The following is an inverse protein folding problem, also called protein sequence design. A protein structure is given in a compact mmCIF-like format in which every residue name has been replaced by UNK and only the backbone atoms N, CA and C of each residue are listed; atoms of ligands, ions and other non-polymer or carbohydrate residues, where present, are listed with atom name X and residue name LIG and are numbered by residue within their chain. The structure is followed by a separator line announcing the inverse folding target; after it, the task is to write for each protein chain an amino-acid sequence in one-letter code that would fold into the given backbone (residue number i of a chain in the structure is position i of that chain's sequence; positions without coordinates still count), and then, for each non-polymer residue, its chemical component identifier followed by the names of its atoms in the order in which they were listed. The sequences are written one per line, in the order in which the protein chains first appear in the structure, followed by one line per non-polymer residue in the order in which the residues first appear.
data_IF_391229935866
#
_entry.id   IF_391229935866
#
_cell.length_a   1.000
_cell.length_b   1.000
_cell.length_c   1.000
_cell.angle_alpha   90.00
_cell.angle_beta   90.00
_cell.angle_gamma   90.00
#
_symmetry.space_group_name_H-M   'P 1'
#
loop_
_entity.id
_entity.type
_entity.pdbx_description
1 polymer ?
#
# COMPACT_ATOMS: atom_id res chain seq x y z
N UNK A 1 -15.30 -16.77 11.87
CA UNK A 1 -15.61 -16.99 10.67
C UNK A 1 -15.71 -15.51 9.69
N UNK A 2 -14.21 -15.09 9.46
CA UNK A 2 -13.91 -13.45 9.07
C UNK A 2 -15.19 -13.45 7.39
N UNK A 3 -16.55 -12.52 7.70
CA UNK A 3 -17.21 -12.00 6.51
C UNK A 3 -16.01 -11.62 5.34
N UNK A 4 -15.95 -12.09 4.57
CA UNK A 4 -15.40 -11.76 3.17
C UNK A 4 -16.50 -11.09 2.31
N UNK A 5 -16.94 -9.70 2.74
CA UNK A 5 -18.19 -8.91 2.20
C UNK A 5 -17.27 -8.44 0.70
N UNK A 6 -18.15 -9.48 -0.39
CA UNK A 6 -17.62 -8.85 -1.91
C UNK A 6 -16.52 -8.02 -1.96
N UNK A 7 -15.82 -8.93 -1.92
CA UNK A 7 -13.92 -8.60 -2.90
C UNK A 7 -14.15 -8.43 -4.14
N UNK A 8 -14.33 -8.38 -5.26
CA UNK A 8 -14.47 -7.93 -6.23
C UNK A 8 -13.15 -8.88 -7.17
N UNK A 9 -13.65 -9.52 -8.13
CA UNK A 9 -12.25 -10.82 -8.85
C UNK A 9 -11.65 -9.34 -9.24
N UNK A 10 -11.52 -8.32 -9.53
CA UNK A 10 -10.50 -7.10 -9.65
C UNK A 10 -9.81 -6.85 -8.88
N UNK A 11 -10.36 -6.77 -7.58
CA UNK A 11 -9.71 -6.06 -6.56
C UNK A 11 -8.88 -7.55 -5.61
N UNK A 12 -9.35 -8.61 -5.81
CA UNK A 12 -8.75 -9.64 -5.17
C UNK A 12 -7.20 -10.07 -6.56
N UNK A 13 -7.39 -9.83 -7.92
CA UNK A 13 -6.42 -10.24 -8.75
C UNK A 13 -5.17 -8.90 -8.33
N UNK A 14 -5.81 -8.04 -8.47
CA UNK A 14 -4.56 -6.61 -7.44
C UNK A 14 -3.79 -7.28 -6.61
N UNK A 15 -4.89 -7.47 -5.34
CA UNK A 15 -4.27 -7.94 -4.15
C UNK A 15 -3.38 -9.41 -4.19
N UNK A 16 -3.45 -10.11 -4.87
CA UNK A 16 -2.51 -11.25 -5.58
C UNK A 16 -1.51 -10.83 -6.30
N UNK A 17 -1.48 -9.96 -7.04
CA UNK A 17 -0.11 -9.54 -7.77
C UNK A 17 0.60 -8.77 -6.63
N UNK A 18 0.00 -7.65 -6.04
CA UNK A 18 1.11 -7.00 -4.98
C UNK A 18 1.64 -7.74 -3.83
N UNK A 19 0.98 -8.99 -3.35
CA UNK A 19 1.26 -9.80 -2.21
C UNK A 19 2.65 -10.77 -2.88
N UNK A 20 2.48 -11.10 -4.61
CA UNK A 20 3.39 -12.01 -5.08
C UNK A 20 4.71 -11.01 -5.15
N UNK A 21 4.24 -9.74 -5.80
CA UNK A 21 5.79 -8.76 -5.94
C UNK A 21 6.18 -8.60 -4.41
N UNK A 22 5.83 -8.16 -3.84
CA UNK A 22 6.58 -8.16 -2.07
C UNK A 22 6.91 -9.40 -1.77
N UNK A 23 6.27 -10.47 -1.77
CA UNK A 23 7.13 -11.77 -1.11
C UNK A 23 8.67 -11.71 -2.17
N UNK A 24 8.47 -11.72 -3.33
CA UNK A 24 9.56 -11.50 -4.35
C UNK A 24 10.35 -10.41 -4.15
N UNK A 25 10.57 -9.72 -3.67
CA UNK A 25 11.10 -8.40 -3.41
C UNK A 25 11.76 -8.82 -1.89
N UNK A 26 11.02 -9.16 -1.20
CA UNK A 26 10.95 -9.77 0.02
C UNK A 26 12.53 -10.64 0.36
N UNK A 27 12.21 -11.83 -0.72
CA UNK A 27 13.68 -12.87 -0.73
C UNK A 27 14.54 -12.66 -1.67
N UNK A 28 14.70 -10.99 -2.40
CA UNK A 28 15.46 -10.87 -3.41
C UNK A 28 15.40 -11.37 -4.72
N UNK A 29 14.03 -12.18 -5.46
CA UNK A 29 13.89 -12.62 -6.39
C UNK A 29 13.54 -11.38 -7.31
N UNK A 30 12.91 -10.03 -6.50
CA UNK A 30 13.15 -9.02 -7.68
C UNK A 30 13.57 -8.10 -7.08
N UNK A 31 13.70 -6.70 -8.01
CA UNK A 31 14.15 -5.36 -7.37
C UNK A 31 12.77 -4.14 -6.95
N UNK A 32 13.13 -3.73 -6.10
CA UNK A 32 11.99 -2.79 -5.77
C UNK A 32 11.01 -1.69 -6.62
N UNK A 33 11.75 -2.08 -7.84
CA UNK A 33 11.35 -1.22 -8.91
C UNK A 33 10.28 -1.63 -9.76
N UNK A 34 10.16 -2.58 -9.28
CA UNK A 34 8.72 -3.58 -10.09
C UNK A 34 7.60 -3.31 -9.56
N UNK A 35 7.84 -3.48 -8.01
CA UNK A 35 6.65 -2.98 -7.39
C UNK A 35 6.05 -1.81 -7.65
N UNK A 36 6.85 -1.05 -7.63
CA UNK A 36 6.48 0.45 -7.91
C UNK A 36 5.95 0.24 -9.40
N UNK A 37 6.95 -0.01 -10.19
CA UNK A 37 6.06 0.45 -11.87
C UNK A 37 4.64 -0.50 -11.89
N UNK A 38 4.34 -1.27 -11.28
CA UNK A 38 3.19 -2.36 -10.77
C UNK A 38 1.94 -0.82 -10.19
N UNK A 39 2.41 -0.22 -9.36
CA UNK A 39 1.94 0.82 -8.52
C UNK A 39 1.13 2.02 -9.74
N UNK A 40 2.26 2.60 -10.24
CA UNK A 40 2.39 3.61 -11.00
C UNK A 40 1.50 3.47 -12.19
N UNK A 41 1.36 1.92 -12.83
CA UNK A 41 0.61 2.03 -14.08
C UNK A 41 -0.64 1.47 -13.51
N UNK A 42 -0.80 1.09 -12.57
CA UNK A 42 -2.32 0.60 -11.84
C UNK A 42 -2.90 1.62 -10.90
N UNK A 43 -2.23 2.82 -10.13
CA UNK A 43 -2.75 3.08 -9.29
C UNK A 43 -4.25 4.14 -9.24
N UNK A 44 -4.92 4.08 -10.20
CA UNK A 44 -6.35 4.62 -9.97
C UNK A 44 -7.25 3.37 -10.05
N UNK A 45 -7.00 2.35 -9.59
CA UNK A 45 -7.45 0.80 -9.61
C UNK A 45 -6.98 0.59 -8.28
N UNK A 46 -6.23 0.76 -7.79
CA UNK A 46 -5.83 0.56 -6.24
C UNK A 46 -6.50 1.01 -4.87
N UNK A 47 -7.47 1.77 -5.10
CA UNK A 47 -7.77 2.96 -4.05
C UNK A 47 -9.03 1.88 -3.25
N UNK A 48 -8.56 0.94 -3.14
CA UNK A 48 -9.47 -0.08 -2.20
C UNK A 48 -8.70 -0.55 -1.00
N UNK A 49 -9.64 -0.82 0.39
CA UNK A 49 -8.95 -1.26 1.92
C UNK A 49 -7.96 -1.99 1.65
N UNK A 50 -8.23 -3.67 0.82
CA UNK A 50 -7.54 -4.31 1.35
C UNK A 50 -6.04 -4.44 0.33
N UNK A 51 -6.09 -3.18 -0.64
CA UNK A 51 -5.30 -2.97 -1.50
C UNK A 51 -3.92 -2.50 -0.57
N UNK A 52 -4.57 -1.31 0.29
CA UNK A 52 -4.04 -0.41 0.83
C UNK A 52 -3.24 -1.43 1.87
N UNK A 53 -3.85 -2.46 2.92
CA UNK A 53 -3.49 -3.18 3.43
C UNK A 53 -2.12 -3.74 3.02
N UNK A 54 -1.41 -4.25 1.74
CA UNK A 54 -0.69 -4.66 1.06
C UNK A 54 0.67 -3.93 0.39
N UNK A 55 0.09 -3.19 0.02
CA UNK A 55 0.75 -1.50 -0.01
C UNK A 55 1.70 -0.73 1.26
N UNK A 56 1.08 -1.07 2.50
CA UNK A 56 1.22 -0.52 3.44
C UNK A 56 2.31 -1.53 4.66
N UNK A 57 1.94 -2.66 4.48
CA UNK A 57 2.39 -3.73 4.34
C UNK A 57 3.98 -3.77 4.06
N UNK A 58 4.26 -3.62 3.06
CA UNK A 58 5.26 -3.28 1.85
C UNK A 58 6.04 -2.48 2.38
N UNK A 59 5.23 -1.07 2.72
CA UNK A 59 6.22 0.38 3.26
C UNK A 59 6.82 0.08 4.02
N UNK A 60 8.07 0.08 4.12
CA UNK A 60 8.77 0.58 5.61
C UNK A 60 8.83 1.89 6.50
N UNK A 61 7.99 1.87 7.53
CA UNK A 61 7.89 2.84 8.41
C UNK A 61 9.20 3.52 9.18
N UNK A 62 10.12 4.09 7.75
CA UNK A 62 11.36 4.87 8.10
C UNK A 62 12.00 5.68 7.17
N UNK A 63 12.70 6.62 7.63
CA UNK A 63 12.80 8.03 7.11
C UNK A 63 13.57 7.56 5.57
N UNK A 64 14.75 6.90 5.96
CA UNK A 64 15.98 6.27 4.99
C UNK A 64 14.60 5.46 3.73
N UNK A 65 13.84 4.85 4.26
CA UNK A 65 12.94 4.32 3.18
C UNK A 65 11.66 5.56 2.35
N UNK A 66 11.39 5.99 3.10
CA UNK A 66 10.67 7.33 2.28
C UNK A 66 11.60 8.38 1.39
N UNK A 67 12.78 8.38 1.99
CA UNK A 67 13.58 9.44 1.12
C UNK A 67 14.06 8.70 -0.40
N UNK A 68 14.59 7.27 -0.08
CA UNK A 68 14.73 6.42 -1.34
C UNK A 68 13.90 6.30 -2.72
N UNK A 69 12.25 5.96 -1.79
CA UNK A 69 11.47 5.80 -2.14
C UNK A 69 10.04 6.87 -2.58
N UNK A 70 10.78 8.23 -2.72
CA UNK A 70 10.26 9.13 -2.11
C UNK A 70 8.68 9.54 -3.45
N UNK A 71 9.02 9.16 -4.54
CA UNK A 71 7.78 9.18 -5.44
C UNK A 71 6.60 8.09 -5.59
N UNK A 72 7.41 6.80 -4.93
CA UNK A 72 6.40 5.43 -4.91
C UNK A 72 5.64 6.12 -3.67
N UNK A 73 6.11 6.40 -2.35
CA UNK A 73 5.48 6.96 -1.51
C UNK A 73 4.28 8.20 -1.60
N UNK A 74 4.70 8.61 -2.40
CA UNK A 74 3.94 10.48 -2.64
C UNK A 74 2.22 10.05 -3.22
N UNK A 75 2.45 8.86 -4.75
CA UNK A 75 1.94 8.13 -4.89
C UNK A 75 0.81 7.05 -4.00
N UNK A 76 1.20 6.18 -3.39
CA UNK A 76 0.67 5.87 -2.15
C UNK A 76 -0.14 6.28 -1.39
N UNK A 77 -0.01 7.84 -1.19
CA UNK A 77 -0.33 8.04 0.06
C UNK A 77 -1.35 9.07 -1.05
N UNK A 78 -1.13 9.03 -2.32
CA UNK A 78 -2.72 10.17 -3.53
C UNK A 78 -3.65 8.70 -3.25
N UNK A 79 -3.45 7.11 -3.36
CA UNK A 79 -4.17 6.46 -3.66
C UNK A 79 -4.87 6.11 -2.28
N UNK A 80 -4.34 6.02 -0.48
CA UNK A 80 -4.87 6.33 0.51
C UNK A 80 -5.85 7.60 0.45
N UNK A 81 -5.79 8.38 0.03
CA UNK A 81 -6.49 9.41 0.00
C UNK A 81 -8.05 9.58 -0.59
N UNK A 82 -7.47 8.96 -1.68
CA UNK A 82 -9.07 8.35 -2.83
C UNK A 82 -9.68 6.97 -2.54
N UNK A 83 -8.93 6.33 -1.37
CA UNK A 83 -9.36 5.21 -0.67
C UNK A 83 -10.78 5.91 0.16
N UNK A 84 -12.23 4.90 0.11
CA UNK A 84 -12.71 4.96 1.20
C UNK A 84 -12.69 3.88 2.01
N UNK A 85 -12.42 4.01 3.27
CA UNK A 85 -12.30 3.19 4.25
C UNK A 85 -13.66 2.94 4.71
N UNK A 86 -14.79 3.39 4.79
CA UNK A 86 -16.37 3.18 5.27
C UNK A 86 -16.65 1.60 5.83
N UNK A 87 -16.67 1.20 6.64
CA UNK A 87 -16.93 -0.07 6.99
C UNK A 87 -16.12 -0.99 6.51
N UNK A 88 -15.20 -1.12 6.43
CA UNK A 88 -14.36 -1.87 6.52
C UNK A 88 -13.00 -2.08 7.28
N UNK A 89 -12.99 -3.36 7.79
CA UNK A 89 -12.11 -3.71 9.13
C UNK A 89 -10.28 -4.12 8.65
N UNK A 90 -9.46 -3.41 8.53
CA UNK A 90 -7.64 -3.76 8.10
C UNK A 90 -7.69 -4.14 9.23
N UNK A 91 -7.86 -4.53 10.44
CA UNK A 91 -7.40 -4.94 11.80
C UNK A 91 -6.41 -4.23 12.36
N UNK A 92 -5.96 -4.29 13.73
CA UNK A 92 -5.31 -3.25 14.39
C UNK A 92 -3.34 -2.70 13.73
N UNK A 93 -3.49 -3.95 13.61
CA UNK A 93 -1.78 -3.73 12.89
C UNK A 93 -1.49 -2.68 11.85
N UNK A 94 -2.63 -3.48 10.79
CA UNK A 94 -2.74 -2.42 9.23
C UNK A 94 -2.94 -1.22 9.44
N UNK A 95 -4.40 -0.62 10.73
CA UNK A 95 -4.76 0.58 10.99
C UNK A 95 -3.24 1.11 11.46
N UNK A 96 -2.18 0.77 12.85
CA UNK A 96 -1.55 1.45 13.01
C UNK A 96 -0.22 1.80 11.75
N UNK A 97 -0.15 0.68 11.00
CA UNK A 97 1.06 1.10 10.20
C UNK A 97 -0.02 2.39 9.01
N UNK A 98 -0.80 2.02 8.89
CA UNK A 98 -1.49 3.39 7.66
C UNK A 98 -1.44 4.64 8.52
N UNK A 99 -1.84 4.96 9.78
CA UNK A 99 -1.77 6.19 10.64
C UNK A 99 -0.68 6.55 10.69
N UNK A 100 0.83 5.31 11.09
CA UNK A 100 1.91 6.13 11.39
C UNK A 100 2.82 6.69 9.68
N UNK A 101 2.47 5.96 8.33
CA UNK A 101 2.25 6.08 7.11
C UNK A 101 2.09 7.59 7.26
N UNK A 102 0.63 8.55 7.44
CA UNK A 102 0.26 9.36 7.25
C UNK A 102 1.12 10.29 7.82
N UNK A 103 1.35 10.06 9.02
CA UNK A 103 1.83 10.93 9.61
C UNK A 103 3.27 11.45 9.33
N UNK A 104 3.88 10.46 9.36
CA UNK A 104 5.41 10.76 8.78
C UNK A 104 5.60 11.20 7.07
N UNK A 105 4.20 10.84 6.24
CA UNK A 105 4.37 11.79 5.21
C UNK A 105 4.02 13.11 5.09
N UNK A 106 2.99 13.50 5.97
CA UNK A 106 3.13 14.67 6.55
C UNK A 106 3.98 15.67 6.97
N UNK A 107 4.21 15.46 7.79
CA UNK A 107 6.01 15.73 8.10
C UNK A 107 6.94 16.32 7.21
N UNK A 108 6.98 15.34 6.25
CA UNK A 108 7.84 15.23 4.93
C UNK A 108 7.32 16.54 3.86
N UNK A 109 6.00 16.78 3.98
CA UNK A 109 5.47 17.86 2.95
C UNK A 109 5.19 18.48 3.60
N UNK A 110 5.48 19.24 5.00
CA UNK A 110 5.53 20.32 5.75
C UNK A 110 7.31 20.84 6.11
N UNK A 111 7.92 19.69 6.11
CA UNK A 111 9.66 20.08 6.04
C UNK A 111 10.11 20.99 4.74
#
# INVERSE_FOLDING_TARGET
MLKFENVTEVIWNHVKALAQLHNKVAVLDCEEIELQNYVFHHKNELNHPHIISVLIEHISITNDFLQRNAEFCKVVYQIIGETSFENTDMGLSDNIRLESFKELMSELQNA
#
